data_IF_499093578416
#
_entry.id   IF_499093578416
#
_cell.length_a   1.000
_cell.length_b   1.000
_cell.length_c   1.000
_cell.angle_alpha   90.00
_cell.angle_beta   90.00
_cell.angle_gamma   90.00
#
_symmetry.space_group_name_H-M   'P 1'
#
loop_
_entity.id
_entity.type
_entity.pdbx_description
1 polymer ?
#
# COMPACT_ATOMS: atom_id res chain seq x y z
N UNK A 1 -3.65 55.10 -14.46
CA UNK A 1 -4.10 54.50 -12.90
C UNK A 1 -5.16 53.39 -12.90
N UNK A 2 -5.64 53.54 -13.19
CA UNK A 2 -7.61 52.71 -13.50
C UNK A 2 -6.80 51.26 -13.58
N UNK A 3 -6.14 51.04 -14.51
CA UNK A 3 -5.43 50.18 -15.38
C UNK A 3 -4.57 49.04 -14.51
N UNK A 4 -3.36 50.36 -13.54
CA UNK A 4 -2.65 49.66 -12.44
C UNK A 4 -3.31 49.07 -11.62
N UNK A 5 -4.22 49.51 -11.29
CA UNK A 5 -5.25 49.67 -9.94
C UNK A 5 -5.90 47.89 -10.48
N UNK A 6 -6.67 47.78 -11.47
CA UNK A 6 -6.55 46.74 -11.69
C UNK A 6 -6.03 45.39 -12.29
N UNK A 7 -4.70 45.61 -12.36
CA UNK A 7 -3.68 44.69 -12.35
C UNK A 7 -3.29 44.19 -10.93
N UNK A 8 -3.11 45.07 -10.26
CA UNK A 8 -2.66 44.99 -8.83
C UNK A 8 -3.49 43.77 -7.66
N UNK A 9 -5.13 44.12 -7.96
CA UNK A 9 -6.47 43.71 -7.60
C UNK A 9 -6.35 42.20 -8.04
N UNK A 10 -5.82 42.23 -9.16
CA UNK A 10 -6.29 40.84 -9.89
C UNK A 10 -4.88 39.83 -9.64
N UNK A 11 -3.70 40.62 -9.06
CA UNK A 11 -2.89 39.49 -8.73
C UNK A 11 -3.00 39.23 -7.11
N UNK A 12 -3.21 40.47 -6.19
CA UNK A 12 -3.83 40.01 -5.32
C UNK A 12 -4.83 39.15 -5.05
N UNK A 13 -5.76 39.11 -5.79
CA UNK A 13 -7.12 37.85 -5.38
C UNK A 13 -5.95 36.58 -6.00
N UNK A 14 -5.20 36.22 -7.13
CA UNK A 14 -4.53 35.06 -7.36
C UNK A 14 -3.46 34.63 -6.32
N UNK A 15 -2.65 35.76 -5.81
CA UNK A 15 -1.74 35.67 -4.61
C UNK A 15 -2.95 35.21 -3.29
N UNK A 16 -4.20 35.33 -3.16
CA UNK A 16 -4.87 34.89 -1.86
C UNK A 16 -5.56 33.40 -2.42
N UNK A 17 -6.09 33.13 -3.55
CA UNK A 17 -6.41 32.03 -3.92
C UNK A 17 -5.55 31.06 -3.63
N UNK A 18 -4.30 31.05 -4.30
CA UNK A 18 -2.95 30.51 -4.14
C UNK A 18 -2.74 30.31 -2.75
N UNK A 19 -2.48 31.27 -2.01
CA UNK A 19 -2.71 31.11 -0.47
C UNK A 19 -3.44 29.87 0.58
N UNK A 20 -4.60 30.53 0.14
CA UNK A 20 -5.86 29.45 0.49
C UNK A 20 -6.27 27.74 0.18
N UNK A 21 -5.28 27.74 -0.98
CA UNK A 21 -5.55 25.95 -1.49
C UNK A 21 -3.97 24.90 -1.05
N UNK A 22 -2.58 26.34 -0.85
CA UNK A 22 -1.84 25.95 0.39
C UNK A 22 -1.79 25.37 1.62
N UNK A 23 -2.69 26.15 2.26
CA UNK A 23 -3.15 26.52 3.29
C UNK A 23 -3.81 25.52 3.87
N UNK A 24 -5.03 24.71 3.35
CA UNK A 24 -5.84 23.68 2.62
C UNK A 24 -4.95 22.03 2.51
N UNK A 25 -4.10 22.82 2.05
CA UNK A 25 -3.20 20.99 1.15
C UNK A 25 -2.48 21.22 2.76
N UNK A 26 -1.85 22.18 3.29
CA UNK A 26 -0.89 21.64 4.62
C UNK A 26 -1.54 21.56 5.33
N UNK A 27 -2.92 21.61 5.70
CA UNK A 27 -4.01 21.42 7.13
C UNK A 27 -4.00 20.08 6.86
N UNK A 28 -4.41 19.26 5.84
CA UNK A 28 -4.94 17.82 4.80
C UNK A 28 -3.36 17.23 5.39
N UNK A 29 -2.50 17.67 5.24
CA UNK A 29 -0.88 16.74 5.11
C UNK A 29 -0.47 16.72 6.65
N UNK A 30 -0.83 17.95 7.72
CA UNK A 30 -1.08 17.57 8.97
C UNK A 30 -1.67 16.70 9.70
N UNK A 31 -2.97 16.52 9.20
CA UNK A 31 -3.59 15.32 9.28
C UNK A 31 -3.57 13.95 9.27
N UNK A 32 -3.32 13.70 7.67
CA UNK A 32 -2.39 12.78 7.08
C UNK A 32 -1.34 12.12 7.71
N UNK A 33 -0.60 13.21 8.52
CA UNK A 33 1.02 12.51 8.73
C UNK A 33 0.43 12.34 10.47
N UNK A 34 -0.63 13.13 11.51
CA UNK A 34 -1.07 12.36 12.56
C UNK A 34 -1.22 10.62 12.37
N UNK A 35 -2.07 10.85 11.27
CA UNK A 35 -3.21 9.07 11.01
C UNK A 35 -2.03 8.21 10.77
N UNK A 36 -0.96 8.70 9.97
CA UNK A 36 0.43 7.97 9.47
C UNK A 36 1.40 7.32 11.01
N UNK A 37 1.51 8.43 11.98
CA UNK A 37 2.18 7.97 13.41
C UNK A 37 1.40 6.86 13.71
N UNK A 38 0.01 7.07 13.80
CA UNK A 38 -0.98 6.49 14.85
C UNK A 38 -0.97 5.07 13.72
N UNK A 39 -0.38 4.83 12.83
CA UNK A 39 -0.16 3.66 11.88
C UNK A 39 -1.58 2.97 11.73
N UNK A 40 -2.78 4.44 11.46
CA UNK A 40 -4.12 4.37 10.61
C UNK A 40 -3.39 4.62 8.91
N UNK A 41 -3.06 3.86 8.30
CA UNK A 41 -2.83 4.06 6.79
C UNK A 41 -3.65 4.44 6.40
N UNK A 42 -4.75 3.35 6.07
CA UNK A 42 -5.80 3.63 5.22
C UNK A 42 -6.60 5.21 5.42
N UNK A 43 -6.60 6.02 6.68
CA UNK A 43 -7.03 6.97 6.89
C UNK A 43 -5.80 7.95 6.41
N UNK A 44 -4.86 7.61 6.42
CA UNK A 44 -3.32 8.73 6.31
C UNK A 44 -3.51 9.08 4.42
N UNK A 45 -3.52 8.15 4.24
CA UNK A 45 -4.00 7.99 2.42
C UNK A 45 -4.83 8.59 2.09
N UNK A 46 -6.06 8.59 2.68
CA UNK A 46 -7.43 9.62 1.90
C UNK A 46 -6.90 11.02 2.24
N UNK A 47 -6.53 11.67 3.50
CA UNK A 47 -6.05 12.69 3.99
C UNK A 47 -4.71 13.42 2.71
N UNK A 48 -3.54 12.69 2.53
CA UNK A 48 -2.74 12.79 1.57
C UNK A 48 -2.80 12.53 -0.11
N UNK A 49 -4.26 12.05 -0.28
CA UNK A 49 -4.85 12.46 -1.74
C UNK A 49 -5.38 13.19 -1.94
N UNK A 50 -5.82 13.51 -1.00
CA UNK A 50 -7.44 15.05 -0.65
C UNK A 50 -6.00 16.18 -1.09
N UNK A 51 -5.00 16.16 -0.10
CA UNK A 51 -4.26 17.45 0.22
C UNK A 51 -3.54 17.28 -1.51
N UNK A 52 -2.89 16.44 -2.16
CA UNK A 52 -2.47 16.08 -3.32
C UNK A 52 -3.41 16.81 -4.52
N UNK A 53 -4.60 17.01 -4.23
CA UNK A 53 -5.46 17.94 -5.56
C UNK A 53 -5.37 19.16 -4.95
N UNK A 54 -4.96 20.13 -4.26
CA UNK A 54 -4.50 21.02 -3.80
C UNK A 54 -2.89 21.65 -4.26
N UNK A 55 -2.24 20.77 -4.02
CA UNK A 55 -0.26 21.14 -4.31
C UNK A 55 0.02 19.69 -4.45
N UNK A 56 1.12 19.46 -4.95
CA UNK A 56 1.74 18.52 -5.66
C UNK A 56 2.50 18.18 -4.35
N UNK A 57 2.59 16.85 -4.22
CA UNK A 57 3.42 16.37 -2.89
C UNK A 57 4.90 16.65 -2.56
N UNK A 58 5.30 17.30 -2.24
CA UNK A 58 6.78 17.00 -1.62
C UNK A 58 7.01 15.62 -1.30
N UNK A 59 8.09 15.40 -1.14
CA UNK A 59 9.36 13.94 -1.20
C UNK A 59 8.99 13.22 0.35
N UNK A 60 9.18 14.20 0.82
CA UNK A 60 8.40 13.71 2.37
C UNK A 60 6.93 13.17 2.53
N UNK A 61 5.83 13.67 1.87
CA UNK A 61 4.47 13.56 1.91
C UNK A 61 4.82 12.35 1.14
N UNK A 62 5.11 11.98 -0.18
CA UNK A 62 4.82 11.53 -1.17
C UNK A 62 6.08 10.02 -0.66
N UNK A 63 7.11 10.00 0.19
CA UNK A 63 7.04 9.03 0.91
C UNK A 63 6.43 8.18 1.47
N UNK A 64 5.87 8.97 2.67
CA UNK A 64 4.63 8.80 3.67
C UNK A 64 3.87 7.96 3.08
N UNK A 65 2.98 8.59 1.77
CA UNK A 65 2.14 8.44 1.14
C UNK A 65 2.63 6.92 0.50
N UNK A 66 3.41 6.57 0.16
CA UNK A 66 4.15 5.49 -0.61
C UNK A 66 3.90 4.15 0.59
N UNK A 67 5.13 4.89 1.64
CA UNK A 67 4.48 3.60 2.92
C UNK A 67 3.56 3.25 3.19
N UNK A 68 2.67 4.12 3.70
CA UNK A 68 1.16 3.95 3.78
C UNK A 68 0.09 3.26 2.77
N UNK A 69 0.89 3.19 1.79
CA UNK A 69 0.08 1.71 0.76
C UNK A 69 0.81 0.80 0.68
N UNK A 70 1.70 0.76 0.53
CA UNK A 70 2.64 -0.52 1.14
C UNK A 70 2.22 -1.40 2.51
N UNK A 71 1.76 -0.50 3.75
CA UNK A 71 1.55 -1.08 4.70
C UNK A 71 0.33 -1.63 4.34
N UNK A 72 -1.15 -1.21 3.41
CA UNK A 72 -2.14 -1.80 3.24
C UNK A 72 -2.21 -3.06 2.59
N UNK A 73 -1.05 -2.90 1.84
CA UNK A 73 -0.52 -3.70 0.64
C UNK A 73 -1.10 -3.59 -0.98
N UNK A 74 -1.00 -2.07 -1.23
CA UNK A 74 -1.75 -2.04 -2.15
C UNK A 74 -0.82 -1.69 -3.21
N UNK A 75 0.22 -2.91 -3.63
CA UNK A 75 1.26 -2.15 -3.96
C UNK A 75 1.70 -1.84 -5.00
N UNK A 76 0.71 -1.75 -6.24
CA UNK A 76 0.07 -0.91 -7.25
C UNK A 76 0.45 0.39 -6.88
N UNK A 77 -0.11 1.02 -5.97
CA UNK A 77 -0.02 2.51 -5.61
C UNK A 77 1.14 2.93 -5.11
N UNK A 78 1.97 1.50 -4.42
CA UNK A 78 2.63 2.36 -3.47
C UNK A 78 3.99 2.30 -4.43
N UNK A 79 4.12 1.32 -5.19
CA UNK A 79 4.93 1.23 -6.45
C UNK A 79 5.29 3.13 -7.38
N UNK A 80 3.74 3.08 -7.71
CA UNK A 80 3.87 4.30 -8.23
C UNK A 80 4.82 5.67 -7.25
N UNK A 81 4.16 5.49 -6.35
CA UNK A 81 4.73 7.14 -5.42
C UNK A 81 6.67 6.30 -5.67
N UNK A 82 6.55 5.10 -5.11
CA UNK A 82 8.05 4.94 -4.99
C UNK A 82 8.84 5.03 -5.98
N UNK A 83 8.52 4.87 -7.62
CA UNK A 83 9.13 5.21 -8.95
C UNK A 83 9.14 6.64 -9.10
N UNK A 84 8.06 7.42 -8.53
CA UNK A 84 8.44 8.85 -8.57
C UNK A 84 9.02 9.47 -7.39
N UNK A 85 9.55 8.77 -6.56
CA UNK A 85 10.39 9.32 -5.59
C UNK A 85 12.03 8.64 -6.41
N UNK A 86 11.80 7.70 -7.07
CA UNK A 86 13.17 7.26 -7.46
C UNK A 86 13.71 7.90 -8.47
N UNK A 87 12.49 8.75 -9.66
CA UNK A 87 12.82 9.35 -10.14
C UNK A 87 13.48 10.84 -9.96
N UNK A 88 13.08 11.41 -8.45
CA UNK A 88 13.99 12.56 -7.60
C UNK A 88 14.99 12.07 -7.25
N UNK A 89 15.24 11.14 -6.57
CA UNK A 89 16.57 10.74 -5.50
C UNK A 89 17.23 9.21 -6.26
N UNK A 90 17.41 9.25 -7.39
CA UNK A 90 17.82 8.12 -8.51
C UNK A 90 18.95 7.06 -7.27
N UNK A 91 20.01 7.55 -6.72
CA UNK A 91 20.97 7.45 -5.84
C UNK A 91 20.57 6.21 -4.00
N UNK A 92 19.18 7.32 -3.67
CA UNK A 92 18.86 6.62 -2.27
C UNK A 92 18.72 5.38 -2.28
N UNK A 93 19.39 4.64 -0.81
CA UNK A 93 19.27 3.27 -0.91
C UNK A 93 18.26 2.50 -0.80
N UNK A 94 17.48 3.42 0.55
CA UNK A 94 15.95 2.97 0.86
C UNK A 94 15.21 2.98 -0.37
N UNK A 95 15.39 4.02 -1.15
CA UNK A 95 13.91 4.44 -2.15
C UNK A 95 14.39 3.11 -3.55
N UNK A 96 15.69 2.89 -3.56
CA UNK A 96 15.98 1.63 -5.16
C UNK A 96 15.24 0.43 -3.80
N UNK A 97 15.88 0.07 -2.79
CA UNK A 97 15.00 -0.82 -1.84
C UNK A 97 14.10 -1.29 -1.83
N UNK A 98 12.92 -0.02 -1.78
CA UNK A 98 11.59 -0.45 -1.64
C UNK A 98 11.13 -1.02 -2.51
N UNK A 99 11.53 0.16 -4.06
CA UNK A 99 10.94 -0.18 -5.48
C UNK A 99 11.24 -1.85 -5.77
N UNK A 100 12.57 -1.92 -5.88
CA UNK A 100 12.77 -3.27 -5.91
C UNK A 100 11.81 -4.43 -5.22
N UNK A 101 11.58 -4.07 -4.02
CA UNK A 101 10.45 -4.91 -3.37
C UNK A 101 9.16 -5.16 -3.99
N UNK A 102 8.93 -3.91 -4.53
CA UNK A 102 7.52 -3.67 -4.90
C UNK A 102 7.23 -4.00 -6.50
N UNK A 103 8.70 -4.39 -7.54
CA UNK A 103 8.63 -4.83 -8.76
C UNK A 103 8.01 -6.66 -8.30
N UNK A 104 8.77 -7.00 -6.99
CA UNK A 104 9.05 -8.14 -6.94
C UNK A 104 7.18 -8.63 -6.09
N UNK A 105 6.74 -7.93 -5.23
CA UNK A 105 5.28 -8.10 -5.10
C UNK A 105 4.35 -8.24 -6.17
N UNK A 106 4.32 -7.24 -7.26
CA UNK A 106 3.75 -7.06 -8.47
C UNK A 106 4.00 -7.85 -9.17
N UNK A 107 4.92 -9.29 -8.78
CA UNK A 107 5.36 -10.56 -9.94
C UNK A 107 6.39 -10.15 -10.84
N UNK A 108 6.77 -8.75 -10.93
CA UNK A 108 7.78 -8.57 -12.24
C UNK A 108 8.86 -8.90 -11.67
N UNK A 109 9.47 -10.18 -11.76
CA UNK A 109 10.39 -10.85 -11.34
C UNK A 109 11.50 -10.39 -12.00
N UNK A 110 11.70 -10.38 -13.33
CA UNK A 110 13.07 -10.10 -14.25
C UNK A 110 13.14 -8.28 -13.86
N UNK A 111 12.25 -7.47 -13.96
CA UNK A 111 12.94 -6.51 -13.25
C UNK A 111 13.16 -5.84 -11.75
N UNK A 112 12.61 -7.32 -10.54
CA UNK A 112 12.68 -7.15 -9.23
C UNK A 112 14.76 -7.62 -9.25
N UNK A 113 14.60 -9.15 -9.95
CA UNK A 113 16.22 -9.21 -10.29
C UNK A 113 17.24 -8.31 -10.79
N UNK A 114 16.60 -7.75 -11.57
CA UNK A 114 18.02 -6.22 -12.57
C UNK A 114 17.87 -5.35 -11.35
N UNK A 115 17.00 -4.62 -10.57
CA UNK A 115 17.39 -4.07 -9.32
C UNK A 115 17.91 -4.43 -8.41
N UNK A 116 17.88 -5.62 -7.88
CA UNK A 116 18.40 -6.25 -6.98
C UNK A 116 20.05 -6.40 -6.82
N UNK A 117 20.34 -7.01 -8.19
CA UNK A 117 21.57 -7.15 -8.73
C UNK A 117 22.41 -5.18 -8.70
N UNK A 118 21.70 -4.69 -8.98
CA UNK A 118 22.01 -3.43 -8.60
C UNK A 118 22.40 -2.58 -7.45
N UNK A 119 21.61 -3.07 -6.77
CA UNK A 119 21.85 -2.80 -5.73
C UNK A 119 22.90 -3.73 -4.74
N UNK A 120 22.77 -4.95 -4.73
CA UNK A 120 24.01 -5.61 -4.46
C UNK A 120 25.03 -4.85 -5.30
N UNK A 121 25.37 -4.48 -6.29
CA UNK A 121 26.62 -4.33 -7.02
C UNK A 121 27.29 -3.14 -6.39
N UNK A 122 25.99 -1.76 -5.91
CA UNK A 122 26.50 -0.53 -5.31
C UNK A 122 26.17 -0.14 -3.80
N UNK A 123 25.71 -1.36 -2.95
CA UNK A 123 26.15 -1.32 -1.58
C UNK A 123 26.60 -2.69 -1.38
N UNK A 124 27.81 -3.10 -1.70
CA UNK A 124 27.83 -4.99 -1.40
C UNK A 124 28.02 -4.82 0.38
N UNK A 125 28.48 -3.76 0.50
CA UNK A 125 28.52 -4.09 2.74
C UNK A 125 26.99 -4.53 3.48
N UNK A 126 25.83 -4.53 2.25
CA UNK A 126 24.82 -5.02 2.61
C UNK A 126 24.10 -6.06 2.46
N UNK A 127 24.26 -7.77 2.66
CA UNK A 127 24.04 -9.18 2.06
C UNK A 127 22.66 -9.03 1.66
N UNK A 128 21.79 -8.39 2.54
CA UNK A 128 20.37 -8.35 1.87
C UNK A 128 20.16 -8.39 0.63
N UNK A 129 20.92 -7.51 -0.43
CA UNK A 129 20.64 -7.82 -1.73
C UNK A 129 20.93 -8.32 -2.77
N UNK A 130 22.19 -9.62 -2.09
CA UNK A 130 22.76 -10.09 -2.76
C UNK A 130 21.72 -11.42 -2.28
N UNK A 131 21.51 -11.65 -1.05
CA UNK A 131 20.42 -12.84 -1.22
C UNK A 131 18.89 -12.35 -1.44
N UNK A 132 18.80 -11.13 -1.83
CA UNK A 132 17.53 -11.10 -2.23
C UNK A 132 17.56 -11.44 -4.02
N UNK A 133 18.52 -11.25 -4.27
CA UNK A 133 18.96 -11.33 -5.88
C UNK A 133 19.00 -13.00 -6.23
N UNK A 134 19.90 -13.54 -4.96
CA UNK A 134 20.00 -15.03 -5.46
C UNK A 134 19.14 -15.68 -5.40
N UNK A 135 18.05 -15.20 -4.23
CA UNK A 135 16.61 -15.68 -3.79
C UNK A 135 15.75 -15.97 -4.99
N UNK A 136 15.24 -14.47 -5.42
CA UNK A 136 14.62 -14.42 -7.00
C UNK A 136 15.10 -15.18 -7.86
N UNK A 137 16.32 -14.93 -8.70
CA UNK A 137 16.89 -16.51 -9.48
C UNK A 137 16.70 -17.65 -8.93
N UNK A 138 16.49 -18.19 -8.13
CA UNK A 138 16.24 -19.82 -7.65
C UNK A 138 14.94 -19.91 -7.22
N UNK A 139 13.78 -18.67 -7.74
CA UNK A 139 12.27 -19.40 -7.06
C UNK A 139 11.88 -20.20 -7.63
N UNK A 140 12.11 -20.79 -8.63
CA UNK A 140 11.53 -22.62 -9.19
C UNK A 140 11.88 -23.45 -7.91
N UNK A 141 12.94 -23.52 -7.67
CA UNK A 141 12.77 -24.07 -6.09
C UNK A 141 12.21 -24.35 -5.32
N UNK A 142 11.04 -23.01 -4.76
CA UNK A 142 10.16 -22.87 -3.72
C UNK A 142 9.02 -23.94 -4.24
N UNK A 143 8.89 -24.29 -6.09
CA UNK A 143 7.63 -24.20 -6.37
C UNK A 143 7.75 -25.89 -7.26
N UNK A 144 8.92 -25.92 -6.49
CA UNK A 144 8.99 -27.91 -6.38
C UNK A 144 8.53 -28.75 -5.50
N UNK A 145 7.15 -28.85 -5.88
CA UNK A 145 6.17 -29.74 -4.63
C UNK A 145 6.35 -31.14 -4.20
N UNK A 146 6.57 -31.29 -3.13
CA UNK A 146 6.76 -32.61 -3.04
C UNK A 146 6.07 -33.67 -2.87
N UNK A 147 4.77 -33.12 -3.26
CA UNK A 147 3.82 -33.66 -2.71
C UNK A 147 2.41 -33.87 -4.33
N UNK A 148 2.50 -34.88 -4.90
CA UNK A 148 1.41 -35.04 -6.00
C UNK A 148 0.51 -34.23 -5.85
N UNK A 149 -0.37 -33.51 -5.49
CA UNK A 149 -1.23 -32.62 -5.65
C UNK A 149 -1.14 -31.13 -6.17
N UNK A 150 -2.21 -30.63 -6.60
CA UNK A 150 -2.63 -29.40 -7.77
C UNK A 150 -3.33 -28.42 -6.07
N UNK A 151 -2.39 -27.17 -6.08
CA UNK A 151 -3.09 -25.83 -5.08
C UNK A 151 -4.13 -25.13 -6.04
N UNK A 152 -5.16 -24.95 -5.17
CA UNK A 152 -6.37 -24.12 -5.94
C UNK A 152 -6.86 -23.42 -4.93
N UNK A 153 -7.54 -21.97 -5.60
CA UNK A 153 -8.10 -21.15 -4.53
C UNK A 153 -9.90 -21.96 -4.38
N UNK A 154 -10.13 -22.06 -3.08
CA UNK A 154 -11.56 -22.02 -2.90
C UNK A 154 -12.39 -21.36 -3.09
N UNK A 155 -13.53 -22.11 -3.49
CA UNK A 155 -14.99 -20.42 -3.51
C UNK A 155 -15.47 -19.85 -2.26
N UNK A 156 -14.46 -20.23 -1.16
CA UNK A 156 -14.95 -19.63 0.09
C UNK A 156 -13.99 -18.45 0.31
N UNK A 157 -12.78 -18.03 -0.05
CA UNK A 157 -11.99 -17.18 -0.41
C UNK A 157 -12.84 -16.15 -0.78
N UNK A 158 -12.28 -14.65 0.23
CA UNK A 158 -12.35 -13.57 -0.19
C UNK A 158 -11.84 -12.71 -0.56
N UNK A 159 -11.70 -11.82 -0.94
CA UNK A 159 -11.03 -10.47 -1.93
C UNK A 159 -10.22 -9.98 -0.36
N UNK A 160 -10.78 -9.98 0.74
CA UNK A 160 -9.94 -9.61 2.22
C UNK A 160 -8.97 -10.84 2.52
N UNK A 161 -8.64 -10.69 3.82
CA UNK A 161 -7.94 -11.97 4.32
C UNK A 161 -8.72 -12.55 5.00
N UNK A 162 -8.46 -14.08 4.60
CA UNK A 162 -8.98 -14.96 4.95
C UNK A 162 -8.22 -16.11 5.95
N UNK A 163 -7.74 -16.53 7.03
CA UNK A 163 -6.48 -16.82 7.61
C UNK A 163 -7.40 -18.24 8.93
N UNK A 164 -6.10 -18.91 9.63
CA UNK A 164 -6.29 -19.54 10.24
C UNK A 164 -7.99 -20.94 10.39
N UNK A 165 -8.07 -21.20 8.92
CA UNK A 165 -8.54 -22.93 8.72
C UNK A 165 -8.28 -23.45 9.94
N UNK A 166 -9.40 -24.55 10.64
CA UNK A 166 -9.73 -25.75 11.11
C UNK A 166 -10.75 -26.49 10.83
N UNK A 167 -10.67 -27.62 11.10
CA UNK A 167 -11.97 -28.62 10.69
C UNK A 167 -12.65 -28.11 12.36
N UNK A 168 -13.45 -28.64 12.18
CA UNK A 168 -14.11 -28.39 13.70
C UNK A 168 -15.49 -30.06 13.36
N UNK A 169 -15.80 -30.83 13.85
CA UNK A 169 -16.34 -31.76 13.30
C UNK A 169 -16.40 -32.43 11.71
N UNK A 170 -17.80 -31.97 11.10
CA UNK A 170 -17.47 -31.92 9.28
C UNK A 170 -17.96 -30.68 8.85
N UNK A 171 -17.33 -29.47 9.66
CA UNK A 171 -16.97 -28.07 8.71
C UNK A 171 -15.96 -27.65 8.86
N UNK A 172 -15.90 -26.80 7.71
CA UNK A 172 -14.70 -25.87 8.30
C UNK A 172 -14.98 -24.66 8.99
N UNK A 173 -14.15 -24.35 9.58
CA UNK A 173 -14.21 -22.99 10.13
C UNK A 173 -12.54 -22.04 9.73
N UNK A 174 -12.79 -20.71 9.80
CA UNK A 174 -12.01 -19.78 9.84
C UNK A 174 -12.04 -18.61 9.70
N UNK A 175 -11.23 -17.71 10.19
CA UNK A 175 -11.36 -16.14 10.38
C UNK A 175 -11.25 -15.43 9.24
N UNK A 176 -11.87 -14.51 8.98
CA UNK A 176 -11.94 -13.51 7.83
C UNK A 176 -12.64 -12.10 8.71
N UNK A 177 -11.80 -11.03 7.54
CA UNK A 177 -12.31 -9.83 7.59
C UNK A 177 -13.12 -9.35 6.20
N UNK A 178 -13.59 -10.35 5.97
CA UNK A 178 -14.84 -10.09 4.40
C UNK A 178 -15.81 -8.96 5.39
N UNK A 179 -16.19 -8.27 4.03
CA UNK A 179 -17.49 -7.52 4.23
C UNK A 179 -18.71 -8.31 3.97
N UNK A 180 -19.43 -8.44 5.21
CA UNK A 180 -20.91 -9.07 5.41
C UNK A 180 -22.34 -8.00 5.58
N UNK A 181 -21.62 -6.80 5.61
CA UNK A 181 -22.91 -6.40 6.07
C UNK A 181 -22.78 -5.34 5.13
N UNK A 182 -23.57 -4.06 4.62
CA UNK A 182 -23.49 -3.08 4.18
C UNK A 182 -23.26 -2.10 4.75
N UNK A 183 -23.36 -2.08 5.54
CA UNK A 183 -22.42 -0.88 6.95
C UNK A 183 -21.54 -1.51 7.86
N UNK A 184 -20.72 -1.12 7.96
CA UNK A 184 -19.78 -1.67 8.83
C UNK A 184 -19.41 -0.47 10.27
N UNK A 185 -19.76 -1.25 11.32
CA UNK A 185 -19.35 -0.04 12.58
C UNK A 185 -18.40 0.28 12.89
N UNK A 186 -17.68 -1.03 13.19
CA UNK A 186 -16.45 -1.49 13.71
C UNK A 186 -15.26 -2.27 12.60
N UNK A 187 -14.24 -1.49 12.64
CA UNK A 187 -13.44 -1.22 11.29
C UNK A 187 -11.91 -1.44 12.44
N UNK A 188 -11.03 -1.83 11.71
CA UNK A 188 -9.34 -1.89 12.54
C UNK A 188 -9.07 -0.70 11.51
N UNK A 189 -7.96 0.50 12.63
CA UNK A 189 -7.54 1.62 12.23
C UNK A 189 -6.65 1.69 11.31
N UNK A 190 -5.97 0.58 11.07
CA UNK A 190 -4.67 0.39 10.16
C UNK A 190 -4.91 0.15 8.72
N UNK A 191 -5.88 -0.36 8.46
CA UNK A 191 -6.43 -1.10 6.99
C UNK A 191 -7.79 -0.52 6.92
N UNK A 192 -8.46 -0.13 7.69
CA UNK A 192 -10.06 0.41 7.79
C UNK A 192 -10.74 -0.77 7.16
N UNK A 193 -10.38 -2.24 7.57
CA UNK A 193 -11.14 -3.65 7.06
C UNK A 193 -11.92 -3.56 8.04
N UNK A 194 -12.87 -4.49 7.77
CA UNK A 194 -14.32 -4.74 9.05
C UNK A 194 -13.20 -5.77 10.23
N UNK A 195 -13.41 -5.57 11.26
CA UNK A 195 -13.22 -6.55 12.33
C UNK A 195 -13.44 -7.97 12.11
N UNK A 196 -12.37 -9.04 12.77
CA UNK A 196 -12.03 -10.34 11.83
C UNK A 196 -13.49 -11.45 12.70
N UNK A 197 -14.35 -11.92 11.89
CA UNK A 197 -15.27 -12.83 12.42
C UNK A 197 -15.27 -14.05 12.42
N UNK A 198 -15.08 -15.64 12.86
CA UNK A 198 -15.07 -16.69 12.60
C UNK A 198 -16.48 -17.33 11.70
N UNK A 199 -15.87 -17.79 10.58
CA UNK A 199 -17.12 -18.22 9.55
C UNK A 199 -16.90 -19.67 9.38
N UNK A 200 -18.06 -20.45 9.37
CA UNK A 200 -18.11 -21.61 9.37
C UNK A 200 -18.52 -22.36 7.79
N UNK A 201 -18.17 -22.95 7.39
CA UNK A 201 -18.58 -23.99 6.07
C UNK A 201 -18.90 -25.13 6.31
N UNK A 202 -20.70 -25.82 5.73
CA UNK A 202 -21.26 -26.73 5.96
C UNK A 202 -21.00 -27.81 4.93
N UNK A 203 -21.12 -27.03 3.73
CA UNK A 203 -20.73 -27.03 2.02
C UNK A 203 -19.66 -26.38 1.90
N UNK A 204 -19.53 -26.74 0.76
CA UNK A 204 -18.25 -25.96 -0.04
C UNK A 204 -19.03 -24.35 -0.55
N UNK A 205 -20.59 -24.43 -0.75
CA UNK A 205 -21.31 -23.42 -1.23
C UNK A 205 -21.94 -22.70 0.12
N UNK A 206 -21.87 -22.79 0.92
CA UNK A 206 -22.49 -22.25 2.58
C UNK A 206 -21.39 -21.81 2.93
N UNK A 207 -21.50 -20.22 3.98
CA UNK A 207 -21.05 -19.68 4.35
C UNK A 207 -21.67 -18.86 5.39
N UNK A 208 -21.41 -19.15 6.92
CA UNK A 208 -22.37 -18.95 8.20
C UNK A 208 -21.32 -18.14 8.65
N UNK A 209 -21.69 -16.77 9.22
CA UNK A 209 -20.66 -15.97 10.42
C UNK A 209 -21.39 -16.23 11.66
N UNK A 210 -20.30 -16.78 12.75
CA UNK A 210 -20.70 -17.13 13.93
C UNK A 210 -20.27 -15.64 15.03
N UNK A 211 -21.57 -15.23 15.33
CA UNK A 211 -21.82 -14.59 16.44
C UNK A 211 -21.31 -14.73 17.89
#
# INVERSE_FOLDING_TARGET
MKRIALIISFFSITVALFAQKTNKAKALNQRAHKEYLDERYSYAIAFYNAAARYVSPDSLVLHRLAESYYQIKEYDSAYHSFDQLYQRYPNDEKIMHRRAELLANKKKYEEAIAAFAELAKRFPSNPIYQHKYIGLQNRAQFFIDSLDYSLGFLKINSPQSDFSPQILGRNLVFVSNRYYKKVIHKQFGWDALPFAHIYKVTHPSSIIVLE
#
